data_IF_363631319136
#
_entry.id   IF_363631319136
#
_cell.length_a   1.000
_cell.length_b   1.000
_cell.length_c   1.000
_cell.angle_alpha   90.00
_cell.angle_beta   90.00
_cell.angle_gamma   90.00
#
_symmetry.space_group_name_H-M   'P 1'
#
loop_
_entity.id
_entity.type
_entity.pdbx_description
1 polymer ?
#
# COMPACT_ATOMS: atom_id res chain seq x y z
N UNK A 1 18.54 4.81 7.87
CA UNK A 1 17.43 5.07 6.77
C UNK A 1 17.78 5.23 5.40
N UNK A 2 19.32 4.63 5.10
CA UNK A 2 19.85 4.80 3.97
C UNK A 2 20.15 6.01 2.93
N UNK A 3 19.29 7.02 3.78
CA UNK A 3 19.62 8.75 2.95
C UNK A 3 21.30 9.10 3.20
N UNK A 4 21.82 9.90 2.69
CA UNK A 4 22.70 10.66 3.05
C UNK A 4 22.68 11.83 3.59
N UNK A 5 21.41 13.17 3.72
CA UNK A 5 21.06 13.53 4.07
C UNK A 5 19.57 13.46 4.68
N UNK A 6 19.36 14.31 5.57
CA UNK A 6 17.98 14.21 6.36
C UNK A 6 17.47 15.60 7.29
N UNK A 7 16.42 16.00 6.59
CA UNK A 7 15.99 16.60 7.06
C UNK A 7 15.11 16.56 7.98
N UNK A 8 14.45 17.54 8.68
CA UNK A 8 14.02 17.47 9.72
C UNK A 8 12.92 18.74 10.35
N UNK A 9 12.27 18.80 11.03
CA UNK A 9 11.81 19.70 11.66
C UNK A 9 12.78 20.92 12.57
N UNK A 10 13.80 20.17 13.17
CA UNK A 10 14.85 20.77 13.42
C UNK A 10 15.51 21.22 12.59
N UNK A 11 15.90 21.54 11.02
CA UNK A 11 16.89 22.09 10.08
C UNK A 11 15.75 23.16 9.86
N UNK A 12 14.58 22.84 9.52
CA UNK A 12 13.40 23.82 9.75
C UNK A 12 13.60 25.07 10.83
N UNK A 13 13.50 24.44 11.88
CA UNK A 13 13.85 25.99 12.64
C UNK A 13 14.80 26.28 13.27
N UNK A 14 15.80 25.93 12.79
CA UNK A 14 17.64 26.51 12.71
C UNK A 14 17.40 27.51 11.44
N UNK A 15 16.76 27.16 10.20
CA UNK A 15 17.14 28.13 9.36
C UNK A 15 15.78 29.29 9.55
N UNK A 16 14.56 29.21 10.18
CA UNK A 16 13.47 30.25 10.19
C UNK A 16 14.21 31.09 11.65
N UNK A 17 15.35 30.46 12.25
CA UNK A 17 15.22 30.98 13.57
C UNK A 17 14.24 31.13 14.97
N UNK A 18 13.06 30.22 14.83
CA UNK A 18 12.09 30.00 15.38
C UNK A 18 11.15 28.90 15.16
N UNK A 19 11.10 28.03 15.65
CA UNK A 19 10.07 26.80 16.16
C UNK A 19 8.75 26.97 15.18
N UNK A 20 8.99 26.53 13.90
CA UNK A 20 7.65 26.82 13.02
C UNK A 20 6.22 26.31 13.56
N UNK A 21 5.26 26.62 13.37
CA UNK A 21 3.82 26.33 13.75
C UNK A 21 3.84 24.99 12.59
N UNK A 22 3.20 24.03 12.32
CA UNK A 22 2.42 23.64 12.77
C UNK A 22 1.95 21.93 13.01
N UNK A 23 1.40 21.33 14.10
CA UNK A 23 0.73 19.53 13.96
C UNK A 23 1.75 19.05 14.38
N UNK A 24 1.45 17.72 15.15
CA UNK A 24 1.94 16.91 15.50
C UNK A 24 2.97 16.09 14.96
N UNK A 25 3.25 16.42 13.41
CA UNK A 25 4.87 15.57 13.12
C UNK A 25 5.60 16.90 12.19
N UNK A 26 5.25 17.85 12.54
CA UNK A 26 6.57 18.96 12.03
C UNK A 26 6.17 20.36 11.79
N UNK A 27 6.95 21.02 10.98
CA UNK A 27 6.80 22.35 10.47
C UNK A 27 5.25 21.96 9.27
N UNK A 28 5.09 22.97 9.09
CA UNK A 28 4.40 23.44 7.61
C UNK A 28 5.02 23.24 6.34
N UNK A 29 4.48 22.35 5.87
CA UNK A 29 4.96 21.39 4.17
C UNK A 29 5.76 22.43 3.70
N UNK A 30 5.26 23.52 3.32
CA UNK A 30 5.63 24.75 2.87
C UNK A 30 7.24 24.98 3.29
N UNK A 31 7.81 24.72 4.48
CA UNK A 31 9.31 25.49 5.39
C UNK A 31 9.71 24.52 4.85
N UNK A 32 9.69 23.51 4.52
CA UNK A 32 10.90 22.43 3.97
C UNK A 32 11.40 22.51 2.90
N UNK A 33 10.48 23.21 1.56
CA UNK A 33 10.74 23.42 0.30
C UNK A 33 12.53 24.57 0.15
N UNK A 34 12.55 25.18 0.87
CA UNK A 34 14.19 25.94 0.73
C UNK A 34 14.94 25.35 1.45
N UNK A 35 14.94 24.09 2.17
CA UNK A 35 16.34 23.34 2.56
C UNK A 35 16.31 22.44 1.71
N UNK A 36 15.30 22.16 0.50
CA UNK A 36 14.90 20.85 -0.74
C UNK A 36 15.87 21.53 -1.40
N UNK A 37 15.62 22.89 -1.82
CA UNK A 37 16.13 23.21 -2.72
C UNK A 37 17.73 24.03 -2.70
N UNK A 38 18.25 24.99 -1.34
CA UNK A 38 19.69 24.48 -1.10
C UNK A 38 20.32 23.45 -1.56
N UNK A 39 19.81 21.95 -0.99
CA UNK A 39 20.74 21.05 -1.06
C UNK A 39 20.18 20.45 -2.69
N UNK A 40 19.86 20.87 -3.37
CA UNK A 40 19.85 20.46 -4.71
C UNK A 40 20.64 21.48 -5.42
N UNK A 41 20.65 22.49 -5.68
CA UNK A 41 21.21 24.04 -5.82
C UNK A 41 22.61 23.29 -5.38
N UNK A 42 23.37 22.90 -4.24
CA UNK A 42 24.52 22.80 -4.08
C UNK A 42 25.08 21.57 -4.63
N UNK A 43 24.22 20.59 -4.29
CA UNK A 43 24.64 18.91 -5.01
C UNK A 43 24.96 19.65 -6.64
N UNK A 44 24.22 20.16 -7.11
CA UNK A 44 24.75 20.36 -8.50
C UNK A 44 25.56 21.29 -8.84
N UNK A 45 25.76 22.40 -8.34
CA UNK A 45 27.01 23.37 -8.31
C UNK A 45 28.49 22.68 -8.26
N UNK A 46 28.59 21.56 -7.43
CA UNK A 46 29.31 20.15 -7.11
C UNK A 46 29.31 19.53 -8.18
N UNK A 47 28.52 19.33 -8.79
CA UNK A 47 28.54 18.04 -9.97
C UNK A 47 27.25 18.09 -10.40
N UNK A 48 27.12 18.76 -11.78
CA UNK A 48 26.36 19.08 -12.72
C UNK A 48 25.33 17.81 -13.44
N UNK A 49 26.79 16.45 -13.14
CA UNK A 49 25.49 15.53 -13.93
C UNK A 49 25.69 14.33 -12.66
N UNK A 50 25.17 14.74 -11.63
CA UNK A 50 24.63 14.11 -10.14
C UNK A 50 23.18 13.43 -10.05
N UNK A 51 23.00 12.41 -10.43
CA UNK A 51 21.80 11.32 -9.67
C UNK A 51 21.07 12.22 -8.72
N UNK A 52 19.96 12.41 -8.53
CA UNK A 52 19.09 13.13 -7.24
C UNK A 52 17.96 11.92 -6.55
N UNK A 53 18.14 11.51 -5.88
CA UNK A 53 17.08 10.83 -5.61
C UNK A 53 16.17 11.53 -3.77
N UNK A 54 15.15 12.12 -3.92
CA UNK A 54 14.49 12.34 -3.51
C UNK A 54 12.73 12.00 -2.81
N UNK A 55 13.08 11.79 -1.06
CA UNK A 55 11.75 11.49 -0.40
C UNK A 55 10.76 12.85 0.46
N UNK A 56 9.83 13.02 -0.02
CA UNK A 56 9.84 14.00 0.79
C UNK A 56 8.19 13.59 0.99
N UNK A 57 8.51 13.77 2.90
CA UNK A 57 6.90 13.78 3.69
C UNK A 57 6.02 14.32 4.07
N UNK A 58 5.27 14.50 3.42
CA UNK A 58 4.15 15.73 3.47
C UNK A 58 3.56 15.84 4.60
N UNK A 59 3.22 16.43 5.54
CA UNK A 59 2.05 16.05 7.02
C UNK A 59 1.24 16.96 7.39
N UNK A 60 0.71 17.79 6.00
CA UNK A 60 -0.48 18.51 6.25
C UNK A 60 -1.89 18.44 5.98
N UNK A 61 -1.96 17.28 6.05
CA UNK A 61 -3.37 15.95 5.74
C UNK A 61 -3.41 15.12 6.93
N UNK A 62 -2.40 15.06 7.84
CA UNK A 62 -2.77 14.01 9.07
C UNK A 62 -3.48 15.34 10.00
N UNK A 63 -3.82 14.44 10.61
CA UNK A 63 -5.14 14.15 12.15
C UNK A 63 -4.34 15.78 12.62
N UNK A 64 -4.81 16.62 12.99
CA UNK A 64 -6.48 17.23 12.90
C UNK A 64 -6.47 18.05 11.78
N UNK A 65 -6.03 17.96 11.34
CA UNK A 65 -6.47 19.04 9.96
C UNK A 65 -6.16 20.20 9.98
N UNK A 66 -4.98 20.87 10.85
CA UNK A 66 -4.69 22.39 10.78
C UNK A 66 -4.11 22.68 9.74
N UNK A 67 -4.65 23.79 9.35
CA UNK A 67 -4.56 24.38 8.43
C UNK A 67 -3.10 25.71 8.67
N UNK A 68 -2.18 25.43 7.94
CA UNK A 68 -1.06 26.59 8.22
C UNK A 68 -1.62 27.69 8.32
N UNK A 69 -0.73 29.20 8.93
CA UNK A 69 -0.95 30.18 9.30
C UNK A 69 -0.37 30.86 8.08
N UNK A 70 0.12 30.43 7.16
CA UNK A 70 0.43 31.02 5.80
C UNK A 70 -0.45 30.98 4.80
N UNK A 71 -1.42 29.98 4.70
CA UNK A 71 -2.18 29.91 4.21
C UNK A 71 -3.93 29.87 4.71
N UNK A 72 -4.14 31.10 4.96
CA UNK A 72 -5.47 31.29 5.89
C UNK A 72 -6.97 31.27 5.14
N UNK A 73 -6.70 31.05 3.69
CA UNK A 73 -8.21 31.21 3.36
C UNK A 73 -8.77 29.88 3.52
N UNK A 74 -10.16 30.08 3.99
CA UNK A 74 -10.84 28.78 4.46
C UNK A 74 -12.14 28.51 3.54
N UNK A 75 -12.51 27.43 2.61
CA UNK A 75 -13.49 27.56 1.71
C UNK A 75 -14.75 26.40 2.57
N UNK A 76 -15.83 26.59 2.25
CA UNK A 76 -16.79 25.60 2.68
C UNK A 76 -17.65 24.73 1.68
N UNK A 77 -16.97 23.72 1.63
CA UNK A 77 -16.63 22.52 0.68
C UNK A 77 -17.97 21.69 1.08
N UNK A 78 -18.42 21.66 2.02
CA UNK A 78 -19.10 20.58 2.61
C UNK A 78 -19.61 20.52 4.29
N UNK A 79 -20.89 20.22 4.20
CA UNK A 79 -21.51 20.48 5.60
C UNK A 79 -20.39 19.76 6.64
N UNK A 80 -20.13 18.30 6.34
CA UNK A 80 -19.15 17.76 7.35
C UNK A 80 -17.99 18.72 8.36
N UNK A 81 -18.25 19.18 8.74
CA UNK A 81 -16.62 20.20 9.46
C UNK A 81 -15.06 19.47 9.54
N UNK A 82 -15.17 17.90 9.65
CA UNK A 82 -14.12 17.26 9.53
C UNK A 82 -13.48 17.12 8.14
N UNK A 83 -14.54 16.79 7.46
CA UNK A 83 -13.66 16.40 6.00
C UNK A 83 -13.78 17.71 5.72
N UNK A 84 -14.35 18.70 5.92
CA UNK A 84 -14.14 20.06 5.05
C UNK A 84 -12.84 20.30 5.30
N UNK A 85 -12.49 20.18 6.45
CA UNK A 85 -10.59 20.46 7.06
C UNK A 85 -9.80 20.11 6.06
N UNK A 86 -9.98 18.52 6.73
CA UNK A 86 -9.41 17.83 5.44
C UNK A 86 -9.17 18.20 4.14
N UNK A 87 -10.56 18.51 3.53
CA UNK A 87 -10.38 18.97 1.87
C UNK A 87 -9.49 20.37 1.50
N UNK A 88 -9.58 21.26 2.68
CA UNK A 88 -8.87 22.23 2.80
C UNK A 88 -7.19 22.12 3.16
N UNK A 89 -6.53 21.30 3.94
CA UNK A 89 -5.45 20.80 4.17
C UNK A 89 -5.10 19.92 2.43
N UNK A 90 -5.97 19.85 2.00
CA UNK A 90 -5.64 19.15 0.31
C UNK A 90 -5.23 20.18 -0.25
N UNK A 91 -6.26 21.19 -0.02
CA UNK A 91 -5.83 22.30 -1.66
C UNK A 91 -4.50 22.73 -0.96
N UNK A 92 -4.33 22.76 0.25
CA UNK A 92 -2.25 23.11 0.86
C UNK A 92 -1.35 22.65 0.14
N UNK A 93 -1.51 21.12 0.66
CA UNK A 93 -0.75 20.23 -0.25
C UNK A 93 -0.99 20.04 -1.65
N UNK A 94 -1.69 20.42 -2.27
CA UNK A 94 -1.96 20.94 -3.74
C UNK A 94 -0.94 22.00 -4.08
N UNK A 95 -1.31 23.25 -3.42
CA UNK A 95 -0.57 24.42 -3.73
C UNK A 95 0.78 24.04 -3.34
N UNK A 96 1.51 23.16 -2.60
CA UNK A 96 3.05 23.02 -2.35
C UNK A 96 3.31 21.83 -3.42
N UNK A 97 2.92 20.85 -3.55
CA UNK A 97 2.80 20.28 -5.15
C UNK A 97 3.11 21.14 -6.43
N UNK A 98 2.50 21.80 -6.74
CA UNK A 98 2.36 23.30 -7.33
C UNK A 98 3.77 24.01 -7.26
N UNK A 99 4.39 24.62 -6.32
CA UNK A 99 5.26 24.95 -5.94
C UNK A 99 6.47 24.04 -6.21
N UNK A 100 6.89 22.86 -5.76
CA UNK A 100 7.86 21.92 -6.41
C UNK A 100 8.22 21.73 -7.98
N UNK A 101 6.96 21.53 -8.54
CA UNK A 101 6.75 21.25 -10.17
C UNK A 101 7.40 23.11 -10.36
N UNK A 102 6.84 24.11 -10.47
CA UNK A 102 7.29 25.23 -10.91
C UNK A 102 9.07 24.85 -10.09
N UNK A 103 9.27 24.65 -9.20
CA UNK A 103 10.78 24.93 -8.87
C UNK A 103 11.94 23.45 -9.87
N UNK A 104 11.23 22.83 -10.08
CA UNK A 104 11.81 22.06 -11.13
C UNK A 104 11.97 22.56 -12.18
N UNK A 105 10.86 23.00 -13.06
CA UNK A 105 10.25 23.95 -14.26
C UNK A 105 11.64 24.69 -14.18
N UNK A 106 11.53 26.00 -13.05
CA UNK A 106 12.90 26.93 -13.14
C UNK A 106 14.13 26.68 -13.28
N UNK A 107 14.04 25.01 -12.59
CA UNK A 107 15.73 25.08 -12.73
C UNK A 107 15.86 23.59 -13.92
N UNK A 108 15.15 23.69 -14.86
CA UNK A 108 14.79 23.31 -16.22
C UNK A 108 15.09 21.48 -15.86
N UNK A 109 14.85 21.24 -14.57
CA UNK A 109 15.06 19.38 -14.40
C UNK A 109 13.57 18.95 -14.50
N UNK A 110 12.56 19.55 -14.83
CA UNK A 110 11.34 18.75 -14.99
C UNK A 110 10.96 17.64 -15.76
N UNK A 111 11.83 17.60 -17.27
CA UNK A 111 11.65 16.98 -17.88
C UNK A 111 12.47 15.50 -17.80
N UNK A 112 13.29 15.63 -16.66
CA UNK A 112 14.39 14.57 -16.45
C UNK A 112 13.77 14.22 -15.31
N UNK A 113 13.33 14.55 -14.50
CA UNK A 113 12.73 13.92 -13.14
C UNK A 113 11.73 13.23 -13.38
N UNK A 114 11.56 11.83 -12.45
CA UNK A 114 10.38 11.07 -12.53
C UNK A 114 9.59 11.58 -11.20
N UNK A 115 8.43 12.07 -11.30
CA UNK A 115 7.81 12.09 -9.86
C UNK A 115 7.02 10.95 -9.66
N UNK A 116 6.96 10.84 -8.51
CA UNK A 116 6.22 9.63 -7.72
C UNK A 116 5.57 9.92 -6.48
N UNK A 117 4.20 10.34 -6.45
CA UNK A 117 3.28 10.87 -5.39
C UNK A 117 2.15 9.03 -5.04
N UNK A 118 2.41 9.23 -3.58
CA UNK A 118 1.46 8.36 -3.09
C UNK A 118 1.04 8.83 -1.62
N UNK A 119 0.14 8.07 -0.97
CA UNK A 119 -0.09 8.11 -0.02
C UNK A 119 0.32 6.97 1.30
N UNK A 120 0.77 7.05 2.43
CA UNK A 120 1.59 5.93 3.40
C UNK A 120 0.10 4.82 3.57
N UNK A 121 -0.87 5.76 4.12
CA UNK A 121 -2.22 5.10 4.30
C UNK A 121 -3.49 5.87 3.64
N UNK A 122 -4.85 5.35 3.90
CA UNK A 122 -5.91 6.01 3.45
C UNK A 122 -6.37 6.40 5.47
N UNK A 123 -8.37 6.68 5.28
CA UNK A 123 -8.65 7.80 6.28
C UNK A 123 -10.05 7.53 5.99
N UNK A 124 -10.71 7.06 7.10
CA UNK A 124 -11.91 6.67 6.87
C UNK A 124 -12.69 8.06 7.47
N UNK A 125 -13.68 8.51 6.21
CA UNK A 125 -14.22 9.21 6.72
C UNK A 125 -15.72 9.60 7.06
N UNK A 126 -16.36 8.13 8.01
CA UNK A 126 -17.57 7.76 8.11
C UNK A 126 -18.42 7.86 6.69
N UNK A 127 -18.07 7.52 5.74
CA UNK A 127 -18.37 7.05 4.34
C UNK A 127 -18.96 5.73 4.42
N UNK A 128 -20.04 5.37 3.52
CA UNK A 128 -20.45 3.97 3.40
C UNK A 128 -21.53 3.50 4.70
N UNK A 129 -21.61 4.28 5.45
CA UNK A 129 -23.01 4.13 7.27
C UNK A 129 -21.63 3.69 7.66
N UNK A 130 -20.29 3.55 7.58
CA UNK A 130 -19.12 3.10 9.03
C UNK A 130 -19.53 4.65 9.57
N UNK A 131 -19.08 3.99 11.16
CA UNK A 131 -19.00 4.81 11.94
C UNK A 131 -17.93 5.61 12.51
N UNK A 132 -16.64 4.95 12.07
CA UNK A 132 -15.16 5.58 11.96
C UNK A 132 -14.75 6.65 11.21
N UNK A 133 -14.47 7.23 11.65
CA UNK A 133 -13.69 9.03 11.48
C UNK A 133 -11.86 8.44 12.00
N UNK A 134 -11.02 8.00 11.49
CA UNK A 134 -10.21 7.59 12.37
C UNK A 134 -9.36 7.07 10.98
N UNK A 135 -7.85 6.86 10.95
CA UNK A 135 -6.62 6.09 10.40
C UNK A 135 -5.89 5.09 11.17
N UNK A 136 -6.89 5.10 12.73
CA UNK A 136 -6.14 3.69 13.45
C UNK A 136 -7.18 2.69 13.56
N UNK A 137 -6.91 1.62 13.09
CA UNK A 137 -7.39 0.22 12.93
C UNK A 137 -8.69 0.24 11.96
N UNK A 138 -8.47 0.41 11.01
CA UNK A 138 -9.10 0.62 9.74
C UNK A 138 -9.07 -0.30 8.69
N UNK A 139 -9.77 -1.51 8.75
CA UNK A 139 -9.24 -3.08 8.10
C UNK A 139 -9.64 -3.47 6.63
N UNK A 140 -10.81 -1.38 6.01
CA UNK A 140 -11.44 -1.29 5.32
C UNK A 140 -10.53 -0.96 3.74
N UNK A 141 -11.07 -0.83 2.74
CA UNK A 141 -10.39 -0.41 1.82
C UNK A 141 -9.70 0.96 1.61
N UNK A 142 -11.16 1.91 2.62
CA UNK A 142 -10.61 3.71 2.91
C UNK A 142 -9.58 3.38 3.88
N UNK A 143 -8.70 2.83 4.40
CA UNK A 143 -7.78 2.64 5.14
C UNK A 143 -6.78 2.63 4.65
N UNK A 144 -6.35 2.08 2.87
CA UNK A 144 -5.29 1.76 2.31
C UNK A 144 -5.57 1.48 0.93
N UNK A 145 -6.58 1.79 0.43
CA UNK A 145 -6.77 2.12 -0.91
C UNK A 145 -6.18 3.38 -1.36
N UNK A 146 -5.08 4.07 -1.62
CA UNK A 146 -4.05 5.33 -1.67
C UNK A 146 -3.88 5.22 -3.24
N UNK A 147 -4.15 7.01 -3.32
CA UNK A 147 -3.41 7.47 -4.52
C UNK A 147 -1.94 6.72 -5.19
N UNK A 148 -1.45 5.91 -6.25
CA UNK A 148 -0.12 5.93 -6.76
C UNK A 148 -0.08 6.77 -8.29
N UNK A 149 0.74 7.48 -8.58
CA UNK A 149 0.59 8.30 -9.75
C UNK A 149 2.40 8.28 -9.75
N UNK A 150 2.52 7.91 -11.23
CA UNK A 150 4.33 8.22 -12.01
C UNK A 150 4.11 8.99 -12.55
N UNK A 151 4.67 10.11 -12.34
CA UNK A 151 4.46 10.81 -13.89
C UNK A 151 6.09 11.50 -14.02
N UNK A 152 6.21 11.62 -15.76
CA UNK A 152 7.41 12.43 -16.04
C UNK A 152 6.67 12.85 -17.73
N UNK A 153 6.86 13.66 -17.96
CA UNK A 153 6.25 14.20 -19.00
C UNK A 153 6.36 13.19 -20.48
N UNK A 154 8.00 12.46 -20.41
CA UNK A 154 8.03 11.68 -21.42
C UNK A 154 7.21 10.18 -21.53
N UNK A 155 6.58 10.15 -20.51
CA UNK A 155 5.59 8.73 -20.23
C UNK A 155 4.27 8.99 -20.61
N UNK A 156 3.44 7.63 -21.41
CA UNK A 156 2.44 8.09 -21.99
C UNK A 156 1.23 8.04 -20.95
N UNK A 157 0.28 8.37 -20.62
CA UNK A 157 -0.90 9.09 -19.77
C UNK A 157 -1.53 7.52 -19.78
N UNK A 158 -1.63 6.61 -18.58
CA UNK A 158 -2.28 5.87 -18.58
C UNK A 158 -2.41 5.30 -17.31
N UNK A 159 -4.21 4.66 -17.39
CA UNK A 159 -4.65 3.53 -16.08
C UNK A 159 -4.15 2.88 -16.00
N UNK A 160 -3.80 2.02 -15.09
CA UNK A 160 -3.44 1.23 -14.69
C UNK A 160 -4.34 0.01 -13.82
N UNK A 161 -5.72 -0.47 -14.42
CA UNK A 161 -6.64 -1.59 -13.78
C UNK A 161 -6.29 -3.13 -12.98
N UNK A 162 -5.04 -2.97 -12.04
CA UNK A 162 -4.68 -3.46 -11.49
C UNK A 162 -4.16 -3.83 -9.71
N UNK A 163 -3.98 -4.91 -8.96
CA UNK A 163 -3.73 -4.59 -7.41
C UNK A 163 -1.94 -3.90 -7.27
N UNK A 164 -2.01 -2.84 -7.12
CA UNK A 164 -0.85 -2.99 -6.58
C UNK A 164 -0.78 -2.50 -5.15
N UNK A 165 0.49 -2.46 -4.59
CA UNK A 165 1.19 -2.21 -3.50
C UNK A 165 2.30 -1.43 -3.19
N UNK A 166 2.51 -0.55 -2.26
CA UNK A 166 3.78 0.25 -2.06
C UNK A 166 4.72 -0.68 -2.39
N UNK A 167 5.16 -1.56 -1.80
CA UNK A 167 6.14 -2.31 -1.99
C UNK A 167 6.43 -2.34 -4.23
N UNK A 168 5.86 -2.53 -4.47
CA UNK A 168 5.81 -2.17 -6.46
C UNK A 168 6.63 -1.28 -6.98
N UNK A 169 7.19 -0.18 -5.45
CA UNK A 169 7.64 1.29 -6.10
C UNK A 169 9.25 0.75 -6.38
N UNK A 170 9.62 0.19 -5.56
CA UNK A 170 10.81 0.20 -5.55
C UNK A 170 11.16 -1.02 -7.19
N UNK A 171 10.68 -2.30 -7.40
CA UNK A 171 11.26 -2.99 -8.25
C UNK A 171 10.43 -1.49 -9.82
N UNK A 172 9.86 -1.15 -9.79
CA UNK A 172 9.29 0.01 -11.11
C UNK A 172 10.45 1.08 -10.92
N UNK A 173 11.10 1.45 -10.09
CA UNK A 173 12.09 2.45 -10.29
C UNK A 173 13.50 1.88 -10.47
N UNK A 174 13.54 0.81 -10.17
CA UNK A 174 14.70 0.01 -10.70
C UNK A 174 14.60 -0.49 -12.17
N UNK A 175 13.29 -0.50 -12.90
CA UNK A 175 13.08 -1.50 -14.29
C UNK A 175 13.28 0.01 -14.57
N UNK A 176 12.56 1.09 -14.36
CA UNK A 176 13.20 2.48 -15.05
C UNK A 176 14.36 2.52 -15.09
N UNK A 177 15.19 2.55 -14.39
CA UNK A 177 16.34 2.91 -13.80
C UNK A 177 17.15 2.17 -15.24
N UNK A 178 16.87 0.61 -15.27
CA UNK A 178 17.48 -0.50 -16.11
C UNK A 178 17.51 -0.06 -17.72
N UNK A 179 16.01 0.12 -17.97
CA UNK A 179 15.93 0.58 -19.34
C UNK A 179 16.29 2.09 -20.09
N UNK A 180 16.28 2.93 -19.20
CA UNK A 180 16.70 4.12 -20.04
C UNK A 180 18.30 3.70 -20.08
N UNK A 181 18.87 2.70 -19.89
CA UNK A 181 20.03 2.52 -20.58
C UNK A 181 20.71 2.03 -22.46
N UNK A 182 19.31 1.94 -22.47
CA UNK A 182 18.99 1.29 -23.66
C UNK A 182 18.85 2.52 -24.89
N UNK A 183 18.55 3.56 -24.41
CA UNK A 183 18.47 4.78 -25.64
C UNK A 183 19.59 5.95 -25.61
N UNK A 184 20.40 6.01 -24.42
CA UNK A 184 21.39 6.95 -24.50
C UNK A 184 22.83 5.98 -25.42
N UNK A 185 22.39 5.91 -26.60
CA UNK A 185 24.26 5.80 -27.53
C UNK A 185 24.56 6.90 -27.53
N UNK A 186 25.97 6.90 -26.83
CA UNK A 186 26.60 8.21 -26.95
C UNK A 186 27.59 8.72 -25.50
N UNK A 187 26.64 8.85 -24.20
CA UNK A 187 27.01 9.92 -23.48
C UNK A 187 26.92 9.42 -22.09
N UNK A 188 27.25 8.61 -21.37
CA UNK A 188 27.31 8.69 -19.65
C UNK A 188 26.50 7.84 -18.81
N UNK A 189 27.11 6.92 -18.73
CA UNK A 189 26.48 6.35 -17.45
C UNK A 189 27.68 4.94 -16.47
N UNK A 190 28.90 5.85 -15.86
CA UNK A 190 29.78 5.66 -15.17
C UNK A 190 29.50 4.92 -14.21
N UNK A 191 28.22 5.17 -13.16
CA UNK A 191 27.58 4.78 -12.18
C UNK A 191 26.70 3.23 -12.57
N UNK A 192 26.93 2.84 -13.62
CA UNK A 192 26.08 1.73 -13.80
C UNK A 192 27.19 0.26 -14.24
N UNK A 193 28.26 0.69 -14.39
CA UNK A 193 29.61 -0.88 -14.42
C UNK A 193 29.69 -1.70 -13.20
N UNK A 194 29.15 -1.24 -12.37
CA UNK A 194 29.07 -1.98 -11.29
C UNK A 194 27.15 -2.16 -10.74
N UNK A 195 26.80 -2.89 -10.84
CA UNK A 195 25.20 -3.35 -9.96
C UNK A 195 24.03 -4.05 -11.27
N UNK A 196 24.12 -4.31 -12.01
CA UNK A 196 23.13 -5.00 -12.88
C UNK A 196 23.18 -6.69 -11.88
N UNK A 197 24.03 -7.28 -11.55
CA UNK A 197 23.92 -8.34 -10.70
C UNK A 197 23.61 -8.16 -9.13
N UNK A 198 23.83 -7.17 -8.87
CA UNK A 198 23.36 -6.30 -7.20
C UNK A 198 21.92 -6.21 -7.46
N UNK A 199 21.14 -5.38 -8.27
CA UNK A 199 19.65 -4.91 -8.84
C UNK A 199 19.11 -6.15 -8.54
N UNK A 200 19.71 -7.41 -9.47
CA UNK A 200 19.03 -8.35 -9.60
C UNK A 200 19.13 -9.21 -8.36
N UNK A 201 20.13 -9.17 -7.46
CA UNK A 201 20.10 -9.72 -6.12
C UNK A 201 19.21 -9.39 -5.46
N UNK A 202 18.76 -7.92 -5.37
CA UNK A 202 18.00 -7.10 -4.21
C UNK A 202 16.40 -7.83 -5.11
N UNK A 203 16.67 -7.88 -6.68
CA UNK A 203 14.91 -7.92 -7.42
C UNK A 203 14.49 -9.20 -6.90
N UNK A 204 15.66 -10.28 -6.84
CA UNK A 204 15.05 -11.71 -6.56
C UNK A 204 14.65 -12.00 -5.00
N UNK A 205 14.96 -10.96 -4.31
CA UNK A 205 14.26 -11.14 -2.78
C UNK A 205 13.35 -10.56 -2.31
N UNK A 206 13.22 -8.97 -3.24
CA UNK A 206 12.20 -8.23 -2.80
C UNK A 206 10.67 -9.07 -3.18
N UNK A 207 9.59 -8.26 -2.37
CA UNK A 207 8.34 -9.07 -2.75
C UNK A 207 7.50 -8.06 -3.35
N UNK A 208 7.99 -6.85 -3.66
CA UNK A 208 6.71 -5.85 -5.01
C UNK A 208 7.07 -6.96 -6.23
N UNK A 209 6.17 -6.12 -7.22
CA UNK A 209 6.80 -6.36 -8.52
C UNK A 209 6.07 -5.40 -9.63
N UNK A 210 7.55 -5.07 -10.34
CA UNK A 210 7.21 -3.69 -11.38
C UNK A 210 6.37 -3.69 -11.74
N UNK A 211 5.50 -2.58 -11.83
CA UNK A 211 4.18 -2.06 -12.72
C UNK A 211 4.45 -1.98 -14.16
N UNK A 212 5.67 -2.53 -14.15
CA UNK A 212 6.44 -2.28 -15.54
C UNK A 212 6.18 -3.77 -16.36
N UNK A 213 6.44 -4.72 -15.68
CA UNK A 213 6.36 -5.97 -15.70
C UNK A 213 5.22 -6.34 -16.14
N UNK A 214 4.28 -5.84 -17.59
CA UNK A 214 3.58 -6.54 -17.94
C UNK A 214 2.89 -8.15 -17.56
N UNK A 215 1.58 -7.84 -16.70
CA UNK A 215 1.44 -9.24 -16.41
C UNK A 215 1.13 -10.00 -17.96
N UNK A 216 2.15 -10.59 -18.13
CA UNK A 216 2.35 -11.53 -19.08
C UNK A 216 1.19 -12.74 -18.85
N UNK A 217 0.17 -13.27 -19.01
CA UNK A 217 -0.88 -14.25 -18.66
C UNK A 217 -0.87 -14.21 -16.93
N UNK A 218 -1.24 -13.36 -15.63
CA UNK A 218 -2.18 -14.07 -15.07
C UNK A 218 -3.18 -14.22 -15.12
N UNK A 219 -3.48 -15.56 -15.30
CA UNK A 219 -5.00 -15.99 -15.04
C UNK A 219 -5.62 -15.61 -13.76
N UNK A 220 -4.57 -15.44 -12.57
CA UNK A 220 -4.85 -15.63 -11.22
C UNK A 220 -3.91 -14.40 -10.49
N UNK A 221 -5.37 -13.26 -10.07
CA UNK A 221 -4.55 -11.99 -9.21
C UNK A 221 -3.57 -12.86 -8.16
N UNK A 222 -2.13 -12.17 -8.14
CA UNK A 222 -1.58 -12.35 -6.94
C UNK A 222 -2.39 -12.02 -5.32
N UNK A 223 -2.00 -12.80 -4.59
CA UNK A 223 -2.20 -12.42 -3.07
C UNK A 223 -1.57 -11.18 -2.53
N UNK A 224 -1.99 -10.39 -1.87
CA UNK A 224 -1.33 -9.23 -0.80
C UNK A 224 -1.65 -9.43 0.44
N UNK A 225 -0.75 -9.03 1.70
CA UNK A 225 -1.32 -9.18 2.43
C UNK A 225 -0.66 -7.41 3.18
N UNK A 226 -1.67 -6.99 4.19
CA UNK A 226 -1.99 -5.70 4.26
C UNK A 226 -2.06 -6.26 6.21
N UNK A 227 -0.91 -5.00 6.72
CA UNK A 227 -1.61 -4.74 8.11
C UNK A 227 -1.97 -3.23 8.21
N UNK A 228 -3.09 -3.20 8.80
CA UNK A 228 -3.63 -1.47 9.45
C UNK A 228 -2.88 -1.04 10.85
N UNK A 229 -3.03 0.28 10.50
CA UNK A 229 -2.14 1.02 11.62
C UNK A 229 -2.42 0.51 12.97
N UNK A 230 -2.42 -0.15 14.13
CA UNK A 230 -0.61 0.03 14.27
C UNK A 230 0.24 -1.25 14.02
N UNK A 231 -0.54 -2.45 13.24
CA UNK A 231 -0.03 -3.75 12.49
C UNK A 231 -0.31 -4.84 13.82
N UNK A 232 -0.71 -4.59 14.33
CA UNK A 232 -1.37 -5.51 15.66
C UNK A 232 -2.88 -6.54 15.40
N UNK A 233 -3.49 -5.62 15.18
CA UNK A 233 -5.15 -5.45 15.00
C UNK A 233 -5.70 -6.21 13.72
N UNK A 234 -5.37 -6.02 13.13
CA UNK A 234 -5.84 -6.46 12.13
C UNK A 234 -4.95 -7.83 10.74
N UNK A 235 -5.54 -9.11 10.19
CA UNK A 235 -4.54 -9.71 8.92
C UNK A 235 -5.08 -9.41 7.76
N UNK A 236 -4.71 -8.41 6.72
CA UNK A 236 -5.72 -8.17 5.83
C UNK A 236 -5.40 -9.13 4.35
N UNK A 237 -5.89 -9.56 3.61
CA UNK A 237 -5.25 -10.74 2.71
C UNK A 237 -6.29 -10.23 1.69
N UNK A 238 -5.68 -10.28 0.57
CA UNK A 238 -6.30 -9.65 -0.77
C UNK A 238 -5.87 -10.73 -1.59
N UNK A 239 -6.68 -11.23 -2.57
CA UNK A 239 -6.77 -11.15 -4.28
C UNK A 239 -7.68 -11.41 -4.59
N UNK A 240 -7.52 -10.20 -5.21
CA UNK A 240 -9.05 -9.23 -6.35
C UNK A 240 -9.18 -10.04 -7.07
N UNK A 241 -11.09 -10.28 -6.46
CA UNK A 241 -11.86 -8.94 -5.96
C UNK A 241 -12.34 -9.53 -4.72
N UNK A 242 -11.56 -10.82 -4.27
CA UNK A 242 -11.75 -10.98 -2.69
C UNK A 242 -11.11 -10.89 -1.60
N UNK A 243 -11.61 -10.68 -0.57
CA UNK A 243 -10.33 -9.30 0.69
C UNK A 243 -11.40 -10.38 1.49
N UNK A 244 -10.05 -10.88 2.41
CA UNK A 244 -10.10 -11.24 3.46
C UNK A 244 -9.59 -10.84 5.10
N UNK A 245 -10.26 -10.29 6.32
CA UNK A 245 -9.98 -9.69 6.83
C UNK A 245 -10.21 -10.74 8.03
N UNK A 246 -8.91 -10.98 8.99
CA UNK A 246 -8.81 -11.62 10.08
C UNK A 246 -8.58 -10.28 11.47
N UNK A 247 -9.59 -10.54 12.56
CA UNK A 247 -9.42 -9.43 13.34
C UNK A 247 -8.45 -10.17 14.73
N UNK A 248 -7.45 -10.04 14.87
CA UNK A 248 -6.56 -10.58 16.13
C UNK A 248 -7.44 -10.40 17.56
N UNK A 249 -8.11 -9.53 17.97
CA UNK A 249 -8.39 -8.83 19.54
C UNK A 249 -9.61 -9.69 19.22
N UNK A 250 -10.05 -9.86 18.54
CA UNK A 250 -11.62 -10.32 18.53
C UNK A 250 -11.95 -12.11 18.04
N UNK A 251 -11.34 -12.71 17.60
CA UNK A 251 -11.11 -13.58 16.67
C UNK A 251 -12.16 -14.18 15.78
N UNK A 252 -12.39 -13.15 14.59
CA UNK A 252 -12.84 -12.61 13.81
C UNK A 252 -12.63 -12.64 12.79
N UNK A 253 -13.32 -13.22 11.65
CA UNK A 253 -13.43 -13.17 9.86
C UNK A 253 -14.19 -12.59 9.58
N UNK A 254 -13.66 -11.49 8.82
CA UNK A 254 -14.34 -10.90 7.67
C UNK A 254 -14.16 -11.56 6.38
N UNK A 255 -15.29 -11.18 5.49
CA UNK A 255 -15.21 -11.81 4.14
C UNK A 255 -16.06 -10.67 2.90
N UNK A 256 -15.31 -10.40 1.85
CA UNK A 256 -15.71 -9.48 1.36
C UNK A 256 -15.64 -9.94 0.06
N UNK A 257 -16.17 -9.26 -0.99
CA UNK A 257 -16.13 -9.39 -2.32
C UNK A 257 -16.04 -7.86 -3.12
N UNK A 258 -15.15 -7.19 -3.19
CA UNK A 258 -15.21 -5.91 -3.69
C UNK A 258 -15.18 -5.47 -5.53
N UNK A 259 -15.55 -6.41 -6.17
CA UNK A 259 -16.30 -6.09 -7.56
C UNK A 259 -17.51 -6.12 -7.43
N UNK A 260 -18.47 -6.55 -5.93
CA UNK A 260 -20.01 -6.55 -5.72
C UNK A 260 -20.38 -5.52 -4.80
N UNK A 261 -19.43 -5.78 -3.74
CA UNK A 261 -19.70 -4.89 -3.02
C UNK A 261 -18.41 -3.68 -2.22
N UNK A 262 -17.70 -2.79 -3.10
CA UNK A 262 -16.48 -2.05 -2.90
C UNK A 262 -16.93 -1.35 -1.70
N UNK A 263 -17.68 -1.23 -1.21
CA UNK A 263 -17.00 -0.60 -0.12
C UNK A 263 -17.59 -1.76 1.35
N UNK A 264 -17.80 -2.73 0.40
CA UNK A 264 -17.32 -3.68 2.07
C UNK A 264 -18.49 -3.90 2.75
N UNK A 265 -19.85 -3.12 2.60
CA UNK A 265 -21.32 -2.78 3.12
C UNK A 265 -21.69 -4.90 3.63
N UNK A 266 -21.12 -6.00 2.81
CA UNK A 266 -21.51 -7.24 3.01
C UNK A 266 -20.57 -8.01 3.42
N UNK A 267 -20.87 -8.15 4.65
CA UNK A 267 -19.91 -9.27 5.30
C UNK A 267 -20.27 -10.48 5.10
N UNK A 268 -19.61 -11.71 3.89
CA UNK A 268 -20.50 -12.86 3.67
C UNK A 268 -19.97 -13.90 4.34
N UNK A 269 -19.59 -13.69 5.63
CA UNK A 269 -19.02 -14.82 6.46
C UNK A 269 -20.81 -14.61 7.21
N UNK A 270 -21.27 -13.98 7.40
CA UNK A 270 -22.65 -14.03 8.39
C UNK A 270 -23.83 -14.64 7.65
N UNK A 271 -23.36 -15.01 5.97
CA UNK A 271 -24.39 -16.30 5.62
C UNK A 271 -24.16 -17.25 5.68
N UNK A 272 -22.83 -17.92 6.58
CA UNK A 272 -22.80 -19.42 6.79
C UNK A 272 -23.66 -19.75 8.16
N UNK A 273 -23.62 -18.24 8.91
CA UNK A 273 -24.47 -18.73 10.09
C UNK A 273 -25.73 -19.53 10.11
N UNK A 274 -25.82 -20.82 10.73
CA UNK A 274 -27.25 -21.59 10.76
C UNK A 274 -28.36 -20.92 11.01
N UNK A 275 -28.07 -19.64 12.03
CA UNK A 275 -29.12 -18.86 12.75
C UNK A 275 -29.03 -17.67 11.30
N UNK A 276 -28.90 -17.29 10.36
CA UNK A 276 -29.49 -16.12 9.56
C UNK A 276 -30.72 -16.47 9.16
N UNK A 277 -31.05 -15.17 9.24
CA UNK A 277 -32.66 -15.03 8.97
C UNK A 277 -32.54 -13.54 8.13
N UNK A 278 -32.42 -13.63 6.84
CA UNK A 278 -31.98 -12.16 5.80
C UNK A 278 -31.94 -12.57 4.22
N UNK A 279 -32.14 -11.72 3.49
CA UNK A 279 -32.20 -12.10 2.14
C UNK A 279 -30.65 -12.24 1.76
N UNK A 280 -30.00 -13.01 0.94
CA UNK A 280 -28.91 -12.66 -0.03
C UNK A 280 -29.29 -11.90 -1.06
N UNK A 281 -27.76 -11.04 -1.23
CA UNK A 281 -27.88 -10.26 -2.55
C UNK A 281 -28.14 -11.05 -4.06
N UNK A 282 -28.47 -10.64 -4.95
CA UNK A 282 -28.97 -11.23 -6.04
C UNK A 282 -27.86 -11.58 -7.13
N UNK A 283 -26.43 -11.48 -6.68
CA UNK A 283 -25.47 -11.75 -7.33
C UNK A 283 -24.52 -12.96 -6.55
N UNK A 284 -25.30 -13.45 -5.24
CA UNK A 284 -24.46 -14.25 -4.86
C UNK A 284 -25.45 -15.76 -4.63
N UNK A 285 -24.82 -17.05 -5.24
CA UNK A 285 -25.63 -17.83 -4.96
C UNK A 285 -24.88 -18.47 -3.90
N UNK A 286 -26.03 -19.56 -3.13
CA UNK A 286 -26.27 -20.23 -2.01
C UNK A 286 -26.89 -21.34 -2.33
N UNK A 287 -25.99 -22.38 -2.00
CA UNK A 287 -26.03 -23.81 -1.93
C UNK A 287 -26.86 -24.39 -0.78
N UNK A 288 -28.04 -24.34 -0.29
CA UNK A 288 -28.72 -25.04 1.06
C UNK A 288 -28.54 -26.53 1.07
N UNK A 289 -28.06 -26.55 -0.18
CA UNK A 289 -27.77 -28.60 0.26
C UNK A 289 -26.23 -28.63 1.37
N UNK A 290 -25.71 -28.14 1.68
CA UNK A 290 -24.61 -28.30 2.07
C UNK A 290 -24.36 -27.63 3.56
N UNK A 291 -24.13 -28.94 4.51
CA UNK A 291 -23.48 -28.53 5.91
C UNK A 291 -22.26 -27.16 5.95
N UNK A 292 -22.98 -26.18 6.36
CA UNK A 292 -22.00 -24.97 7.30
C UNK A 292 -20.57 -25.41 8.06
N UNK A 293 -19.47 -24.44 7.61
CA UNK A 293 -18.34 -24.28 8.45
C UNK A 293 -18.14 -24.63 9.80
N UNK A 294 -18.63 -25.70 10.49
CA UNK A 294 -18.39 -25.69 11.98
C UNK A 294 -17.55 -26.23 12.61
N UNK A 295 -16.17 -25.97 12.00
CA UNK A 295 -14.81 -26.72 12.63
C UNK A 295 -14.00 -25.92 12.57
N UNK A 296 -13.85 -24.70 12.12
CA UNK A 296 -13.01 -23.82 12.27
C UNK A 296 -12.35 -22.84 13.21
N UNK A 297 -12.87 -22.71 14.56
CA UNK A 297 -12.40 -21.90 15.58
C UNK A 297 -11.32 -22.71 16.17
N UNK A 298 -11.72 -24.23 16.49
CA UNK A 298 -10.80 -24.93 17.06
C UNK A 298 -10.09 -25.77 16.69
N UNK A 299 -9.61 -25.47 15.37
CA UNK A 299 -8.19 -25.87 14.43
C UNK A 299 -7.14 -24.25 14.64
N UNK A 300 -7.65 -23.05 14.55
CA UNK A 300 -6.63 -22.16 14.26
C UNK A 300 -5.66 -22.28 15.84
N UNK A 301 -6.50 -22.64 17.31
CA UNK A 301 -6.25 -22.60 18.17
C UNK A 301 -4.89 -24.00 18.05
N UNK A 302 -5.45 -24.97 17.62
CA UNK A 302 -4.28 -26.12 17.21
C UNK A 302 -3.34 -26.38 16.35
N UNK A 303 -3.83 -25.28 15.38
CA UNK A 303 -2.06 -25.27 14.20
C UNK A 303 -1.17 -23.91 14.79
N UNK A 304 -1.52 -23.74 15.76
CA UNK A 304 -0.35 -22.91 16.84
C UNK A 304 0.88 -24.12 17.14
N UNK A 305 0.49 -25.44 17.20
CA UNK A 305 1.15 -26.00 18.28
C UNK A 305 1.59 -27.51 17.34
N UNK A 306 0.92 -27.51 15.56
CA UNK A 306 1.95 -28.85 15.50
C UNK A 306 1.34 -28.44 13.38
N UNK A 307 3.00 -28.30 12.52
CA UNK A 307 2.84 -28.36 11.39
C UNK A 307 3.48 -30.11 11.51
N UNK A 308 2.54 -30.80 10.56
CA UNK A 308 3.21 -32.12 9.67
C UNK A 308 3.32 -31.94 8.19
N UNK A 309 3.83 -32.82 8.12
CA UNK A 309 4.33 -32.87 6.59
C UNK A 309 2.93 -33.72 5.49
N UNK A 310 1.41 -33.88 6.03
CA UNK A 310 0.78 -34.74 4.94
C UNK A 310 0.08 -33.45 4.99
N UNK A 311 -0.61 -32.20 4.86
CA UNK A 311 -1.43 -31.37 5.05
C UNK A 311 -1.10 -30.89 3.09
N UNK A 312 0.25 -30.90 2.91
CA UNK A 312 0.65 -30.16 1.38
C UNK A 312 0.52 -31.35 0.76
N UNK A 313 -0.31 -32.31 1.01
CA UNK A 313 -0.90 -33.42 -0.63
C UNK A 313 -2.17 -33.55 -0.96
N UNK A 314 -2.80 -33.44 -0.08
CA UNK A 314 -4.59 -32.92 -0.25
C UNK A 314 -4.80 -32.05 -1.05
N UNK A 315 -4.29 -30.64 -0.83
CA UNK A 315 -4.54 -29.38 -1.71
C UNK A 315 -4.20 -29.39 -3.30
N UNK A 316 -3.41 -30.47 -3.43
CA UNK A 316 -3.33 -30.41 -5.09
C UNK A 316 -4.51 -31.10 -5.94
N UNK A 317 -5.15 -32.30 -5.10
CA UNK A 317 -6.41 -32.79 -5.91
C UNK A 317 -7.37 -32.29 -6.09
N UNK A 318 -7.64 -30.98 -5.40
CA UNK A 318 -9.44 -30.34 -5.50
C UNK A 318 -9.35 -29.02 -6.16
N UNK A 319 -8.23 -28.57 -6.85
CA UNK A 319 -7.79 -27.48 -7.55
C UNK A 319 -8.53 -28.39 -9.26
N UNK A 320 -8.71 -29.65 -9.72
CA UNK A 320 -8.61 -29.76 -10.84
C UNK A 320 -10.44 -29.96 -11.26
N UNK A 321 -11.72 -29.45 -10.51
CA UNK A 321 -12.47 -30.04 -10.47
C UNK A 321 -13.84 -29.02 -11.08
N UNK A 322 -13.01 -27.58 -11.17
CA UNK A 322 -14.63 -26.39 -11.07
C UNK A 322 -14.15 -25.82 -12.05
N UNK A 323 -13.94 -26.21 -13.42
CA UNK A 323 -13.54 -25.51 -15.24
C UNK A 323 -14.28 -26.34 -15.93
N UNK A 324 -15.99 -26.50 -15.40
CA UNK A 324 -16.53 -26.48 -17.11
C UNK A 324 -17.70 -26.35 -16.62
N UNK A 325 -18.14 -25.04 -16.11
CA UNK A 325 -20.01 -24.16 -16.57
C UNK A 325 -19.54 -23.13 -16.97
N UNK A 326 -19.44 -22.86 -18.11
CA UNK A 326 -19.50 -21.22 -18.65
C UNK A 326 -20.87 -21.42 -20.02
N UNK A 327 -21.73 -20.85 -19.10
CA UNK A 327 -22.77 -19.80 -20.44
C UNK A 327 -23.92 -19.29 -20.34
N UNK A 328 -24.06 -17.63 -20.27
CA UNK A 328 -25.19 -16.99 -20.15
C UNK A 328 -25.29 -16.48 -18.63
N UNK A 329 -25.78 -15.31 -18.54
CA UNK A 329 -26.34 -14.23 -17.22
C UNK A 329 -25.61 -13.89 -16.42
N UNK A 330 -25.80 -12.56 -15.81
CA UNK A 330 -25.39 -11.59 -14.60
C UNK A 330 -24.03 -13.07 -14.02
N UNK A 331 -22.99 -12.99 -13.62
CA UNK A 331 -21.64 -13.83 -13.20
C UNK A 331 -22.02 -14.00 -12.08
N UNK A 332 -22.94 -14.50 -11.33
CA UNK A 332 -23.22 -14.88 -9.89
C UNK A 332 -21.88 -15.75 -9.06
N UNK A 333 -21.83 -15.03 -8.10
CA UNK A 333 -20.41 -15.91 -7.04
C UNK A 333 -21.20 -16.98 -6.08
N UNK A 334 -20.63 -17.94 -6.42
CA UNK A 334 -21.15 -18.94 -5.00
C UNK A 334 -20.26 -18.54 -3.26
N UNK A 335 -21.11 -18.62 -2.99
CA UNK A 335 -20.48 -18.26 -1.55
C UNK A 335 -19.89 -19.44 -1.03
N UNK A 336 -20.23 -20.73 -0.92
CA UNK A 336 -19.14 -21.56 -0.95
C UNK A 336 -18.04 -21.72 -1.58
N UNK A 337 -17.98 -20.94 -2.60
CA UNK A 337 -16.24 -20.71 -3.76
C UNK A 337 -15.61 -19.73 -2.80
N UNK A 338 -16.50 -18.52 -2.44
CA UNK A 338 -16.11 -17.53 -1.43
C UNK A 338 -15.33 -18.25 0.17
N UNK A 339 -16.10 -19.11 0.50
CA UNK A 339 -15.78 -19.53 2.08
C UNK A 339 -14.55 -20.33 1.86
N UNK A 340 -14.58 -21.92 0.63
CA UNK A 340 -13.14 -22.17 0.27
C UNK A 340 -12.15 -21.85 0.26
N UNK A 341 -12.23 -20.01 -0.39
CA UNK A 341 -11.43 -19.48 -0.66
C UNK A 341 -10.78 -19.08 0.58
N UNK A 342 -11.56 -18.64 1.50
CA UNK A 342 -10.97 -18.06 2.77
C UNK A 342 -10.19 -19.47 3.98
N UNK A 343 -10.88 -20.06 3.75
CA UNK A 343 -9.87 -20.92 4.82
C UNK A 343 -8.67 -21.42 4.23
N UNK A 344 -8.89 -21.68 2.84
CA UNK A 344 -6.95 -22.25 2.02
C UNK A 344 -6.40 -20.53 2.52
N UNK A 345 -6.91 -19.20 2.60
CA UNK A 345 -6.08 -17.93 2.61
C UNK A 345 -5.47 -17.98 3.99
N UNK A 346 -6.69 -18.00 5.12
CA UNK A 346 -6.25 -18.18 6.38
C UNK A 346 -4.76 -19.36 6.82
N UNK A 347 -4.88 -20.46 6.19
CA UNK A 347 -3.74 -21.28 5.94
C UNK A 347 -2.73 -20.74 5.73
N UNK A 348 -2.32 -19.62 4.56
CA UNK A 348 -1.74 -19.20 3.50
C UNK A 348 -1.25 -17.88 4.84
N UNK A 349 -2.11 -17.11 5.00
CA UNK A 349 -2.10 -15.83 6.39
C UNK A 349 -0.83 -16.76 7.48
N UNK A 350 -1.34 -17.82 8.17
CA UNK A 350 -0.99 -18.34 8.88
C UNK A 350 0.49 -18.58 8.88
N UNK A 351 1.20 -18.95 7.86
CA UNK A 351 2.04 -19.39 7.45
C UNK A 351 2.85 -18.30 7.06
N UNK A 352 2.32 -17.60 6.18
CA UNK A 352 2.99 -16.05 6.28
C UNK A 352 3.41 -15.15 7.69
N UNK A 353 2.28 -15.33 8.61
CA UNK A 353 3.00 -14.58 9.77
C UNK A 353 4.44 -15.31 10.77
N UNK A 354 3.96 -16.69 10.42
CA UNK A 354 5.03 -17.48 10.70
C UNK A 354 6.57 -17.05 10.53
N UNK A 355 6.75 -17.09 9.15
CA UNK A 355 7.73 -16.75 8.61
C UNK A 355 8.12 -15.63 8.60
N UNK A 356 7.14 -13.97 8.20
CA UNK A 356 7.63 -13.14 8.84
C UNK A 356 8.79 -12.62 10.44
N UNK A 357 7.69 -13.57 11.41
CA UNK A 357 8.12 -13.36 12.74
C UNK A 357 9.77 -13.91 12.18
N UNK A 358 9.64 -15.11 12.22
CA UNK A 358 11.28 -15.81 11.80
C UNK A 358 12.12 -14.96 10.81
N UNK A 359 11.95 -14.53 10.21
CA UNK A 359 12.60 -13.35 9.04
C UNK A 359 13.44 -12.23 10.26
N UNK A 360 11.98 -11.53 10.67
CA UNK A 360 12.40 -10.44 12.18
C UNK A 360 12.92 -11.54 13.13
N UNK A 361 12.90 -12.21 13.69
CA UNK A 361 14.12 -12.34 14.65
C UNK A 361 15.28 -12.81 14.26
N UNK A 362 15.77 -13.39 13.09
CA UNK A 362 17.07 -13.79 12.22
C UNK A 362 17.46 -12.20 11.67
N UNK A 363 16.51 -11.52 11.50
CA UNK A 363 17.26 -10.21 10.75
C UNK A 363 17.81 -9.43 11.96
N UNK A 364 16.93 -9.34 13.31
CA UNK A 364 17.33 -8.62 14.51
C UNK A 364 18.85 -9.76 15.40
N UNK A 365 18.84 -10.96 14.91
CA UNK A 365 20.01 -11.44 15.42
C UNK A 365 21.49 -11.10 14.84
N UNK A 366 21.22 -11.17 13.14
CA UNK A 366 22.47 -10.74 12.74
C UNK A 366 22.85 -8.83 12.47
N UNK A 367 21.63 -8.07 13.05
CA UNK A 367 21.55 -7.15 13.33
C UNK A 367 22.69 -6.73 14.52
N UNK A 368 22.56 -7.47 15.75
CA UNK A 368 22.96 -7.43 17.14
C UNK A 368 24.58 -7.86 16.92
N UNK A 369 24.52 -8.87 16.00
CA UNK A 369 25.91 -9.40 15.62
C UNK A 369 26.96 -8.59 14.72
N UNK A 370 26.51 -7.74 14.53
CA UNK A 370 27.20 -6.52 13.45
C UNK A 370 27.28 -5.31 14.53
N UNK A 371 26.47 -5.26 15.44
CA UNK A 371 26.98 -4.04 16.63
C UNK A 371 27.95 -4.64 17.48
N UNK A 372 28.34 -5.50 17.51
CA UNK A 372 29.56 -5.77 18.56
C UNK A 372 31.22 -5.87 17.71
N UNK A 373 31.44 -5.53 16.16
CA UNK A 373 31.83 -5.35 15.56
C UNK A 373 32.45 -4.52 14.59
N UNK A 374 32.00 -3.06 15.60
CA UNK A 374 32.50 -2.07 15.16
C UNK A 374 33.20 -0.75 15.90
#
# INVERSE_FOLDING_TARGET
MGFDNIYSGFEVANRMGSVPDVGMFGPSDSNILPLLWDWIDDTLDEDKERQLMLSLLLTGTHDPFVMPSTEPIYHDYIEDTRVNKYLNTMRVVDGVLKTIVDGLKFRQMYNETLIIIISDHGYAFRDWGRKSLAAWRVPFECGFLVPLMLHNPYLEAKQLDAQYTNMDILPTIMDILLSSQKIAHESINYLLTVRQDQLNSILSRYEGTSLLRLSIEQETQRYTFHLDNPGDSHVIVKQYPRKLVYDVHYDEVHLFHLGYDPQESIDLILFDRPDYIGTYPDWLLVDQSRNSLRNWLGRWINTKNNLSANHKKLLRKRFRQSMSDLRQNVSRISLQDMLDWADATLELASVWTALVKVRYFYGNMTFNSLKHHS
#
